data_IF_536310553926
#
_entry.id   IF_536310553926
#
_cell.length_a   1.000
_cell.length_b   1.000
_cell.length_c   1.000
_cell.angle_alpha   90.00
_cell.angle_beta   90.00
_cell.angle_gamma   90.00
#
_symmetry.space_group_name_H-M   'P 1'
#
loop_
_entity.id
_entity.type
_entity.pdbx_description
1 polymer ?
#
# COMPACT_ATOMS: atom_id res chain seq x y z
N UNK A 1 -18.84 7.48 -0.71
CA UNK A 1 -17.85 8.10 0.19
C UNK A 1 -16.91 7.18 0.90
N UNK A 2 -15.33 7.96 0.71
CA UNK A 2 -14.23 6.81 0.68
C UNK A 2 -13.67 7.96 2.31
N UNK A 3 -14.09 7.51 3.44
CA UNK A 3 -13.54 8.11 4.64
C UNK A 3 -12.39 7.83 5.49
N UNK A 4 -11.03 7.74 4.93
CA UNK A 4 -9.77 7.41 5.03
C UNK A 4 -9.16 6.71 3.90
N UNK A 5 -8.13 7.64 3.89
CA UNK A 5 -6.65 6.58 2.73
C UNK A 5 -5.86 5.95 3.55
N UNK A 6 -5.79 4.79 3.27
CA UNK A 6 -5.13 4.15 4.40
C UNK A 6 -3.51 3.65 3.39
N UNK A 7 -2.12 3.89 3.65
CA UNK A 7 -0.92 2.91 2.74
C UNK A 7 -1.10 1.37 3.34
N UNK A 8 -1.83 0.54 2.76
CA UNK A 8 -1.73 -0.92 3.23
C UNK A 8 -0.60 -1.28 1.97
N UNK A 9 0.25 -1.99 2.43
CA UNK A 9 1.08 -3.00 1.77
C UNK A 9 1.07 -4.27 1.99
N UNK A 10 1.30 -5.28 1.20
CA UNK A 10 1.39 -6.90 1.52
C UNK A 10 2.96 -6.75 1.91
N UNK A 11 2.64 -8.22 2.91
CA UNK A 11 3.70 -8.50 3.88
C UNK A 11 4.55 -9.95 2.81
N UNK A 12 4.86 -9.92 1.89
CA UNK A 12 5.03 -10.79 1.08
C UNK A 12 6.29 -11.94 1.97
N UNK A 13 7.01 -11.19 2.78
CA UNK A 13 8.06 -11.94 3.42
C UNK A 13 8.04 -12.88 4.12
N UNK A 14 6.85 -12.13 5.18
CA UNK A 14 6.48 -12.98 5.93
C UNK A 14 5.07 -13.83 5.54
N UNK A 15 4.67 -13.88 4.31
CA UNK A 15 3.42 -14.45 4.34
C UNK A 15 4.07 -16.00 3.23
N UNK A 16 5.38 -16.41 3.17
CA UNK A 16 5.72 -17.42 2.53
C UNK A 16 5.00 -17.97 1.45
N UNK A 17 4.92 -16.73 0.77
CA UNK A 17 3.84 -17.00 -0.63
C UNK A 17 5.29 -16.31 -1.45
N UNK A 18 5.44 -16.93 -2.63
CA UNK A 18 6.43 -16.52 -4.09
C UNK A 18 5.66 -15.44 -4.48
N UNK A 19 5.84 -13.96 -4.84
CA UNK A 19 5.46 -13.27 -5.49
C UNK A 19 6.48 -12.77 -6.80
N UNK A 20 6.30 -14.06 -7.27
CA UNK A 20 7.62 -13.97 -8.83
C UNK A 20 7.55 -13.05 -10.33
N UNK A 21 5.84 -13.10 -9.98
CA UNK A 21 5.37 -12.42 -11.24
C UNK A 21 5.57 -11.24 -11.43
N UNK A 22 6.05 -10.52 -12.54
CA UNK A 22 5.89 -9.33 -12.91
C UNK A 22 4.60 -8.81 -14.10
N UNK A 23 3.92 -7.82 -13.59
CA UNK A 23 2.59 -7.60 -14.73
C UNK A 23 3.17 -6.31 -15.17
N UNK A 24 2.60 -5.54 -16.38
CA UNK A 24 2.45 -4.05 -16.42
C UNK A 24 1.54 -3.41 -16.04
N UNK A 25 1.34 -2.88 -15.12
CA UNK A 25 0.33 -1.58 -14.99
C UNK A 25 0.35 -0.18 -15.11
N UNK A 26 -0.81 0.22 -15.84
CA UNK A 26 -0.44 1.70 -16.13
C UNK A 26 -1.55 2.55 -14.67
N UNK A 27 -0.13 3.39 -13.90
CA UNK A 27 0.16 4.42 -12.96
C UNK A 27 -0.59 5.49 -13.34
N UNK A 28 -1.34 6.08 -12.50
CA UNK A 28 -0.93 7.57 -12.87
C UNK A 28 -0.12 8.19 -11.65
N UNK A 29 0.49 9.15 -12.59
CA UNK A 29 1.28 9.82 -10.89
C UNK A 29 0.29 10.99 -10.64
N UNK A 30 0.38 11.52 -9.52
CA UNK A 30 -0.25 11.77 -8.25
C UNK A 30 0.09 13.42 -8.70
N UNK A 31 1.24 13.81 -9.43
CA UNK A 31 1.70 15.00 -9.89
C UNK A 31 1.36 15.19 -11.34
N UNK A 32 1.02 14.21 -11.96
CA UNK A 32 0.81 14.46 -13.90
C UNK A 32 -0.26 13.42 -14.45
N UNK A 33 -0.81 14.27 -15.48
CA UNK A 33 -1.97 13.26 -15.58
C UNK A 33 -1.96 12.56 -16.72
N UNK A 34 -0.75 11.89 -16.74
CA UNK A 34 0.17 11.05 -17.66
C UNK A 34 0.09 9.97 -17.50
N UNK A 35 -0.57 8.69 -17.68
CA UNK A 35 -0.51 7.82 -17.77
C UNK A 35 0.76 6.61 -17.77
N UNK A 36 1.49 6.35 -16.85
CA UNK A 36 3.00 5.61 -17.34
C UNK A 36 2.39 4.34 -16.82
N UNK A 37 3.33 3.60 -18.14
CA UNK A 37 3.34 2.13 -17.58
C UNK A 37 4.34 1.54 -16.68
N UNK A 38 4.10 0.78 -15.44
CA UNK A 38 4.91 0.87 -15.03
C UNK A 38 5.00 -1.20 -14.39
N UNK A 39 6.02 -1.59 -14.19
CA UNK A 39 6.46 -3.30 -14.16
C UNK A 39 6.14 -3.47 -12.52
N UNK A 40 4.96 -3.84 -12.04
CA UNK A 40 4.65 -4.34 -10.95
C UNK A 40 4.70 -5.78 -10.28
N UNK A 41 5.18 -6.21 -9.11
CA UNK A 41 4.97 -7.71 -8.71
C UNK A 41 3.48 -7.63 -8.74
N UNK A 42 3.46 -8.88 -8.78
CA UNK A 42 1.93 -9.78 -8.22
C UNK A 42 2.25 -10.26 -7.38
N UNK A 43 1.30 -9.81 -6.37
CA UNK A 43 1.49 -10.79 -5.16
C UNK A 43 0.73 -11.92 -5.16
N UNK A 44 0.73 -12.51 -4.21
CA UNK A 44 0.04 -14.04 -3.90
C UNK A 44 -1.24 -13.57 -3.26
N UNK A 45 -1.98 -13.91 -3.36
CA UNK A 45 -3.55 -13.51 -2.61
C UNK A 45 -3.36 -14.29 -0.82
N UNK A 46 -2.99 -12.97 -0.12
CA UNK A 46 -3.02 -13.48 1.17
C UNK A 46 -3.71 -12.79 1.95
N UNK A 47 -4.04 -13.11 3.10
CA UNK A 47 -5.00 -12.26 4.30
C UNK A 47 -3.92 -11.28 5.08
N UNK A 48 -2.91 -11.22 5.08
CA UNK A 48 -1.86 -10.49 5.80
C UNK A 48 -1.84 -9.20 5.04
N UNK A 49 -1.23 -7.99 5.91
CA UNK A 49 -1.33 -6.71 5.32
C UNK A 49 -0.20 -6.20 6.65
N UNK A 50 0.36 -4.74 5.88
CA UNK A 50 1.55 -4.30 6.85
C UNK A 50 0.46 -2.43 6.33
N UNK A 51 0.23 -2.09 7.66
CA UNK A 51 -0.15 -0.84 7.58
C UNK A 51 0.98 0.52 7.93
N UNK A 52 1.50 0.83 6.69
CA UNK A 52 2.74 1.80 6.78
C UNK A 52 1.94 3.25 7.17
N UNK A 53 1.64 3.39 8.42
CA UNK A 53 1.36 4.98 8.86
C UNK A 53 2.69 5.95 9.12
N UNK A 54 3.43 5.62 8.42
CA UNK A 54 4.91 6.72 9.01
C UNK A 54 4.93 7.01 7.43
N UNK A 55 4.57 6.14 5.85
CA UNK A 55 5.29 6.58 4.86
C UNK A 55 4.15 7.53 4.08
N UNK A 56 3.21 7.94 4.82
CA UNK A 56 2.11 8.91 4.25
C UNK A 56 2.74 10.30 5.18
N UNK A 57 2.44 11.35 4.67
CA UNK A 57 2.93 13.15 4.62
C UNK A 57 1.90 13.25 5.84
N UNK A 58 1.22 12.51 6.41
CA UNK A 58 0.08 12.69 7.23
C UNK A 58 0.09 11.78 8.21
N UNK A 59 0.91 11.25 8.27
CA UNK A 59 1.41 9.91 9.69
C UNK A 59 1.04 11.15 10.82
N UNK A 60 1.42 11.73 11.01
CA UNK A 60 0.93 12.43 12.40
C UNK A 60 -0.26 12.56 12.65
N UNK A 61 -1.43 12.90 11.61
CA UNK A 61 -2.67 13.22 11.91
C UNK A 61 -3.28 12.10 11.92
N UNK A 62 -2.72 10.66 11.21
CA UNK A 62 -3.29 9.39 11.54
C UNK A 62 -2.97 8.67 12.87
N UNK A 63 -1.65 8.79 13.37
CA UNK A 63 -1.24 7.95 14.57
C UNK A 63 -1.92 8.85 15.69
N UNK A 64 -2.75 9.96 15.83
CA UNK A 64 -3.07 10.83 16.60
C UNK A 64 -4.75 10.05 17.09
N UNK A 65 -5.00 10.03 15.84
CA UNK A 65 -6.84 9.53 15.29
C UNK A 65 -6.25 7.47 15.54
N UNK A 66 -5.54 7.03 16.20
CA UNK A 66 -5.19 5.41 16.76
C UNK A 66 -5.90 5.56 18.19
N UNK A 67 -6.94 4.57 18.84
CA UNK A 67 -6.90 4.52 20.04
C UNK A 67 -5.94 4.36 20.27
N UNK A 68 -5.29 4.87 21.58
CA UNK A 68 -4.66 3.89 22.69
C UNK A 68 -5.20 2.69 24.05
N UNK A 69 -4.30 1.68 22.98
CA UNK A 69 -4.79 0.50 23.72
C UNK A 69 -4.72 0.96 25.22
N UNK A 70 -5.53 0.33 26.01
CA UNK A 70 -5.54 0.60 27.47
C UNK A 70 -5.05 -0.87 27.71
#
# INVERSE_FOLDING_TARGET
NIFCTVNVQQDCASSGAVCDKLRDMQVQQEHSEIMKKKLVIVHASTNMFLLNIHALHNYQRTAAAIPEVI
#
